data_IF_244373144246
#
_entry.id   IF_244373144246
#
_cell.length_a   1.000
_cell.length_b   1.000
_cell.length_c   1.000
_cell.angle_alpha   90.00
_cell.angle_beta   90.00
_cell.angle_gamma   90.00
#
_symmetry.space_group_name_H-M   'P 1'
#
loop_
_entity.id
_entity.type
_entity.pdbx_description
1 polymer ?
#
# COMPACT_ATOMS: atom_id res chain seq x y z
N UNK A 1 40.93 15.40 6.42
CA UNK A 1 39.97 17.04 6.34
C UNK A 1 38.45 15.76 5.77
N UNK A 2 37.15 16.60 7.12
CA UNK A 2 36.09 15.65 6.30
C UNK A 2 35.75 16.09 5.10
N UNK A 3 35.32 15.49 4.50
CA UNK A 3 35.01 15.83 2.94
C UNK A 3 33.69 16.21 2.47
N UNK A 4 33.19 16.88 1.75
CA UNK A 4 32.25 18.07 1.44
C UNK A 4 31.24 17.11 1.86
N UNK A 5 30.99 15.94 1.89
CA UNK A 5 29.63 15.05 1.97
C UNK A 5 29.75 14.94 3.37
N UNK A 6 28.66 15.07 4.30
CA UNK A 6 28.57 14.81 5.29
C UNK A 6 28.20 13.30 6.28
N UNK A 7 26.97 12.83 5.35
CA UNK A 7 25.93 12.01 5.68
C UNK A 7 25.44 11.37 3.95
N UNK A 8 24.99 9.82 4.13
CA UNK A 8 24.30 9.36 3.03
C UNK A 8 23.70 8.33 3.32
N UNK A 9 22.45 8.00 3.00
CA UNK A 9 21.32 7.30 2.95
C UNK A 9 20.52 6.68 2.14
N UNK A 10 20.12 5.32 1.92
CA UNK A 10 19.15 5.29 0.81
C UNK A 10 17.64 5.44 1.70
N UNK A 11 16.91 5.99 1.97
CA UNK A 11 15.96 6.50 2.50
C UNK A 11 14.72 5.27 2.33
N UNK A 12 14.37 4.92 3.51
CA UNK A 12 12.88 3.90 3.58
C UNK A 12 11.82 4.77 2.96
N UNK A 13 11.24 4.10 2.11
CA UNK A 13 10.05 4.30 1.66
C UNK A 13 9.02 4.31 2.47
N UNK A 14 7.96 5.52 2.40
CA UNK A 14 6.42 5.57 2.87
C UNK A 14 5.58 5.08 1.73
N UNK A 15 4.95 4.40 2.07
CA UNK A 15 3.61 3.98 1.16
C UNK A 15 2.22 3.97 1.90
N UNK A 16 1.15 4.71 1.49
CA UNK A 16 -0.17 4.68 2.30
C UNK A 16 -0.83 3.70 1.70
N UNK A 17 -1.72 2.81 2.76
CA UNK A 17 -2.68 1.98 2.45
C UNK A 17 -3.85 2.29 3.18
N UNK A 18 -4.70 2.21 2.96
CA UNK A 18 -6.65 2.67 3.58
C UNK A 18 -6.97 1.52 3.56
N UNK A 19 -7.63 0.67 4.13
CA UNK A 19 -8.12 -0.41 4.75
C UNK A 19 -9.78 -0.10 4.67
N UNK A 20 -10.83 -1.24 4.11
CA UNK A 20 -12.09 -0.69 4.06
C UNK A 20 -12.75 0.17 3.61
N UNK A 21 -12.37 0.43 2.19
CA UNK A 21 -12.96 1.29 1.43
C UNK A 21 -13.82 0.50 0.74
N UNK A 22 -14.50 0.95 0.02
CA UNK A 22 -15.95 0.79 -0.79
C UNK A 22 -17.33 0.28 -0.29
N UNK A 23 -17.41 -0.10 1.17
CA UNK A 23 -18.59 0.22 2.27
C UNK A 23 -19.67 1.57 1.44
N UNK A 24 -20.30 1.19 1.15
CA UNK A 24 -22.17 1.96 1.36
C UNK A 24 -22.21 2.43 2.96
N UNK A 25 -22.58 1.36 3.63
CA UNK A 25 -22.68 2.03 4.87
C UNK A 25 -21.78 2.20 5.58
N UNK A 26 -22.44 3.17 6.44
CA UNK A 26 -20.96 3.33 7.17
C UNK A 26 -21.16 2.75 9.03
N UNK A 27 -22.36 2.16 8.90
CA UNK A 27 -22.66 1.56 10.13
C UNK A 27 -22.32 -0.18 10.40
N UNK A 28 -21.52 0.14 11.38
CA UNK A 28 -21.26 -1.50 11.83
C UNK A 28 -22.04 -2.04 12.17
N UNK A 29 -22.00 -3.48 11.72
CA UNK A 29 -23.45 -4.61 11.67
C UNK A 29 -22.52 -5.52 12.60
N UNK A 30 -21.08 -5.94 13.18
CA UNK A 30 -20.98 -6.94 13.39
C UNK A 30 -21.52 -7.78 14.56
N UNK A 31 -22.00 -6.93 15.14
CA UNK A 31 -23.00 -7.72 17.02
C UNK A 31 -24.28 -8.48 15.99
N UNK A 32 -24.40 -7.67 14.62
CA UNK A 32 -25.66 -8.56 14.01
C UNK A 32 -25.32 -9.60 13.06
N UNK A 33 -24.03 -10.31 13.03
CA UNK A 33 -23.61 -11.04 11.83
C UNK A 33 -23.33 -10.42 10.67
N UNK A 34 -23.30 -9.15 10.53
CA UNK A 34 -23.43 -8.25 9.37
C UNK A 34 -21.72 -7.81 9.24
N UNK A 35 -21.08 -7.71 8.81
CA UNK A 35 -19.41 -7.36 8.51
C UNK A 35 -19.27 -6.17 9.26
N UNK A 36 -18.28 -6.16 9.52
CA UNK A 36 -17.72 -4.90 10.06
C UNK A 36 -17.49 -3.85 9.19
N UNK A 37 -17.82 -2.63 9.23
CA UNK A 37 -17.78 -1.71 8.68
C UNK A 37 -17.03 0.10 9.36
N UNK A 38 -17.20 0.58 8.59
CA UNK A 38 -16.41 1.65 9.20
C UNK A 38 -16.68 2.95 10.63
N UNK A 39 -18.12 2.18 10.21
CA UNK A 39 -18.49 2.83 11.87
C UNK A 39 -18.93 4.43 12.19
N UNK A 40 -18.67 4.96 10.70
CA UNK A 40 -19.19 6.84 10.78
C UNK A 40 -20.58 6.38 10.48
N UNK A 41 -21.51 7.35 11.37
CA UNK A 41 -23.29 7.52 11.47
C UNK A 41 -23.05 8.46 10.53
N UNK A 42 -23.31 7.53 9.40
CA UNK A 42 -23.60 7.98 7.98
C UNK A 42 -23.36 7.05 6.46
N UNK A 43 -23.94 7.01 5.97
CA UNK A 43 -23.56 6.47 4.69
C UNK A 43 -22.57 7.07 3.99
N UNK A 44 -21.41 6.35 3.28
CA UNK A 44 -20.26 6.62 2.53
C UNK A 44 -20.86 7.37 1.19
N UNK A 45 -20.45 8.26 0.92
CA UNK A 45 -21.02 9.32 -0.80
C UNK A 45 -19.51 9.44 -1.28
N UNK A 46 -19.61 9.41 -2.85
CA UNK A 46 -18.74 9.87 -3.92
C UNK A 46 -17.79 10.93 -3.23
N UNK A 47 -17.69 11.52 -2.02
CA UNK A 47 -16.79 12.59 -1.65
C UNK A 47 -15.72 11.72 -0.80
N UNK A 48 -16.15 10.48 0.17
CA UNK A 48 -15.08 10.06 0.69
C UNK A 48 -13.84 8.97 -0.38
N UNK A 49 -14.73 9.26 -1.85
CA UNK A 49 -13.43 9.03 -2.40
C UNK A 49 -12.64 9.83 -3.36
N UNK A 50 -13.00 10.89 -3.26
CA UNK A 50 -12.57 12.51 -3.18
C UNK A 50 -11.13 12.88 -2.26
N UNK A 51 -11.65 12.01 -1.09
CA UNK A 51 -10.79 12.68 -0.33
C UNK A 51 -9.47 12.03 -0.42
N UNK A 52 -9.22 10.63 -0.84
CA UNK A 52 -8.46 9.75 -0.97
C UNK A 52 -7.53 10.07 -2.36
N UNK A 53 -8.15 10.39 -3.48
CA UNK A 53 -7.48 10.82 -4.76
C UNK A 53 -6.80 12.70 -4.06
N UNK A 54 -7.83 13.39 -3.28
CA UNK A 54 -7.05 14.91 -2.87
C UNK A 54 -5.99 14.22 -2.27
N UNK A 55 -5.75 13.55 -1.16
CA UNK A 55 -4.41 13.09 -0.83
C UNK A 55 -3.59 12.72 -1.47
N UNK A 56 -3.68 11.72 -2.59
CA UNK A 56 -2.68 11.48 -3.52
C UNK A 56 -1.78 12.46 -4.41
N UNK A 57 -2.85 13.60 -4.73
CA UNK A 57 -2.72 14.24 -5.51
C UNK A 57 -1.70 14.99 -4.87
N UNK A 58 -2.21 15.26 -3.74
CA UNK A 58 -1.57 16.77 -2.90
C UNK A 58 0.30 16.21 -2.75
N UNK A 59 -0.02 14.63 -2.32
CA UNK A 59 1.29 13.99 -1.91
C UNK A 59 2.34 13.95 -3.01
N UNK A 60 1.75 13.60 -4.52
CA UNK A 60 2.49 12.90 -5.37
C UNK A 60 2.44 11.81 -6.03
N UNK A 61 1.53 10.80 -4.81
CA UNK A 61 1.38 9.78 -4.32
C UNK A 61 0.23 9.01 -4.85
N UNK A 62 -0.02 7.44 -4.83
CA UNK A 62 -0.76 6.64 -4.99
C UNK A 62 -1.21 5.87 -4.10
N UNK A 63 -1.92 6.29 -3.06
CA UNK A 63 -2.14 5.70 -1.60
C UNK A 63 -2.98 4.22 -2.52
N UNK A 64 -2.65 3.29 -1.79
CA UNK A 64 -3.49 2.12 -1.80
C UNK A 64 -4.86 2.43 -1.27
N UNK A 65 -5.99 1.87 -1.79
CA UNK A 65 -7.26 1.80 -1.27
C UNK A 65 -7.65 0.25 -1.32
N UNK A 66 -7.81 -0.34 -0.09
CA UNK A 66 -8.11 -1.30 -0.03
C UNK A 66 -9.55 -1.83 -0.28
N UNK A 67 -10.14 -2.21 -1.79
CA UNK A 67 -11.56 -1.92 -1.30
C UNK A 67 -12.39 -3.53 -1.08
N UNK A 68 -13.32 -3.39 -0.82
CA UNK A 68 -14.37 -4.20 -0.36
C UNK A 68 -15.52 -3.88 -1.47
N UNK A 69 -16.16 -4.68 -2.31
CA UNK A 69 -16.89 -4.67 -3.18
C UNK A 69 -18.60 -5.22 -3.27
N UNK A 70 -18.74 -6.07 -2.59
CA UNK A 70 -20.12 -6.59 -2.18
C UNK A 70 -21.01 -5.56 -2.10
N UNK A 71 -21.37 -4.49 -1.18
CA UNK A 71 -21.72 -3.54 -1.65
C UNK A 71 -22.05 -2.85 -3.42
N UNK A 72 -20.95 -2.52 -3.79
CA UNK A 72 -21.02 -2.51 -5.39
C UNK A 72 -21.43 -3.76 -6.02
N UNK A 73 -22.12 -4.77 -5.61
CA UNK A 73 -22.84 -5.91 -7.04
C UNK A 73 -23.99 -5.14 -7.33
N UNK A 74 -24.17 -4.92 -8.71
CA UNK A 74 -25.30 -4.65 -9.66
C UNK A 74 -26.56 -5.38 -10.03
N UNK A 75 -25.61 -6.79 -9.63
CA UNK A 75 -26.55 -7.52 -10.58
C UNK A 75 -27.18 -9.21 -9.49
N UNK A 76 -26.81 -8.62 -7.53
CA UNK A 76 -26.89 -9.71 -6.82
C UNK A 76 -26.35 -10.99 -6.99
N UNK A 77 -24.91 -11.13 -8.02
CA UNK A 77 -24.46 -12.13 -8.35
C UNK A 77 -23.83 -12.93 -7.19
N UNK A 78 -23.67 -12.02 -5.86
CA UNK A 78 -23.31 -12.75 -4.50
C UNK A 78 -24.35 -13.58 -4.25
N UNK A 79 -25.58 -13.71 -4.36
CA UNK A 79 -26.49 -14.76 -3.66
C UNK A 79 -25.96 -16.33 -4.55
N UNK A 80 -25.14 -16.23 -5.46
CA UNK A 80 -24.79 -17.54 -5.99
C UNK A 80 -23.00 -18.12 -4.88
N UNK A 81 -23.08 -17.20 -4.30
CA UNK A 81 -21.57 -17.58 -3.26
C UNK A 81 -22.13 -16.76 -1.73
N UNK A 82 -22.85 -18.02 -1.09
CA UNK A 82 -23.36 -17.56 0.40
C UNK A 82 -22.51 -16.82 1.21
N UNK A 83 -21.09 -17.80 1.08
CA UNK A 83 -20.12 -17.49 2.03
C UNK A 83 -19.49 -15.75 2.03
N UNK A 84 -19.84 -15.11 0.95
CA UNK A 84 -19.22 -13.63 0.90
C UNK A 84 -19.94 -12.94 1.70
N UNK A 85 -21.32 -12.99 1.67
CA UNK A 85 -22.21 -12.02 2.72
C UNK A 85 -23.31 -12.73 3.60
N UNK A 86 -23.54 -11.61 5.27
CA UNK A 86 -24.66 -11.85 5.89
C UNK A 86 -25.83 -12.50 5.63
N UNK A 87 -26.00 -12.22 4.07
CA UNK A 87 -27.48 -12.36 3.36
C UNK A 87 -27.42 -13.93 2.96
N UNK A 88 -26.34 -14.51 2.61
CA UNK A 88 -26.53 -15.62 2.06
C UNK A 88 -27.00 -15.72 0.54
N UNK A 89 -27.31 -16.99 0.05
CA UNK A 89 -28.96 -16.73 -1.00
C UNK A 89 -29.64 -15.77 -1.51
N UNK A 90 -29.74 -14.79 -0.10
CA UNK A 90 -31.01 -13.55 -0.13
C UNK A 90 -30.58 -12.48 -0.39
N UNK A 91 -29.27 -12.73 -0.71
CA UNK A 91 -28.62 -11.57 -1.06
C UNK A 91 -29.47 -10.22 -1.80
N UNK A 92 -29.23 -8.92 -1.27
CA UNK A 92 -29.84 -8.20 -2.37
C UNK A 92 -29.58 -7.16 -2.23
N UNK A 93 -28.22 -6.41 -2.58
CA UNK A 93 -27.99 -5.11 -2.61
C UNK A 93 -28.77 -4.47 -3.24
N UNK A 94 -29.97 -4.08 -3.86
CA UNK A 94 -30.96 -3.14 -4.49
C UNK A 94 -30.81 -1.99 -4.01
N UNK A 95 -30.56 -1.72 -2.53
CA UNK A 95 -30.86 -0.45 -1.78
C UNK A 95 -29.23 0.26 -2.30
N UNK A 96 -28.40 -0.39 -2.71
CA UNK A 96 -27.17 0.22 -2.67
C UNK A 96 -27.14 0.77 -4.00
N UNK A 97 -28.04 0.56 -5.28
CA UNK A 97 -27.70 0.33 -6.85
C UNK A 97 -28.14 2.12 -6.80
N UNK A 98 -27.21 2.92 -7.53
CA UNK A 98 -27.93 4.43 -7.83
C UNK A 98 -26.70 5.23 -8.53
N UNK A 99 -27.02 6.42 -8.39
CA UNK A 99 -25.98 7.42 -9.25
C UNK A 99 -24.56 7.61 -8.83
N UNK A 100 -24.64 7.33 -7.72
CA UNK A 100 -23.72 7.58 -6.69
C UNK A 100 -22.58 6.24 -6.63
N UNK A 101 -23.04 5.02 -7.31
CA UNK A 101 -22.02 4.07 -7.72
C UNK A 101 -21.36 4.46 -8.95
N UNK A 102 -21.51 5.16 -9.68
CA UNK A 102 -20.93 5.64 -11.33
C UNK A 102 -20.22 6.85 -11.05
N UNK A 103 -20.65 7.64 -9.90
CA UNK A 103 -19.82 8.59 -9.60
C UNK A 103 -18.68 8.43 -8.59
N UNK A 104 -18.82 7.21 -8.03
CA UNK A 104 -17.43 6.66 -7.53
C UNK A 104 -16.63 6.57 -8.00
N UNK A 105 -17.28 5.22 -8.99
CA UNK A 105 -16.46 4.22 -9.87
C UNK A 105 -15.59 5.67 -10.88
N UNK A 106 -16.45 6.74 -11.01
CA UNK A 106 -15.66 8.03 -12.23
C UNK A 106 -14.59 8.64 -11.23
N UNK A 107 -14.82 8.94 -10.28
CA UNK A 107 -13.83 9.55 -9.54
C UNK A 107 -12.41 8.27 -8.72
N UNK A 108 -12.72 6.58 -9.05
CA UNK A 108 -11.89 5.96 -9.03
C UNK A 108 -10.69 6.11 -10.24
N UNK A 109 -11.71 6.04 -11.09
CA UNK A 109 -11.31 6.25 -12.69
C UNK A 109 -10.25 7.18 -13.10
N UNK A 110 -10.88 8.21 -13.18
CA UNK A 110 -10.42 9.74 -13.50
C UNK A 110 -9.14 10.01 -12.69
N UNK A 111 -9.01 9.46 -11.39
CA UNK A 111 -7.68 9.86 -10.22
C UNK A 111 -6.79 8.52 -10.58
N UNK A 112 -6.48 7.73 -11.66
CA UNK A 112 -5.90 6.05 -11.79
C UNK A 112 -4.07 6.93 -10.98
N UNK A 113 -3.41 8.13 -10.80
CA UNK A 113 -2.64 8.83 -10.82
C UNK A 113 -2.02 8.82 -9.55
N UNK A 114 -3.33 9.36 -8.88
CA UNK A 114 -3.05 9.73 -7.39
C UNK A 114 -4.09 8.84 -6.59
N UNK A 115 -4.63 7.67 -6.68
CA UNK A 115 -5.04 6.20 -6.76
C UNK A 115 -4.96 5.32 -6.97
N UNK A 116 -4.84 3.93 -5.75
CA UNK A 116 -4.52 2.57 -6.41
C UNK A 116 -5.68 2.10 -5.81
N UNK A 117 -6.59 1.34 -6.60
CA UNK A 117 -7.57 0.39 -6.24
C UNK A 117 -6.70 -0.81 -5.83
N UNK A 118 -6.89 -1.24 -4.57
CA UNK A 118 -6.37 -2.80 -4.12
C UNK A 118 -7.20 -3.86 -3.71
N UNK A 119 -6.90 -5.15 -4.01
CA UNK A 119 -7.83 -6.26 -3.11
C UNK A 119 -7.95 -6.21 -1.86
N UNK A 120 -9.08 -6.12 -1.30
CA UNK A 120 -9.52 -6.76 0.20
C UNK A 120 -10.22 -7.30 0.22
N UNK A 121 -11.68 -7.53 -0.68
CA UNK A 121 -12.45 -8.56 -0.50
C UNK A 121 -14.13 -8.33 -1.18
N UNK A 122 -14.73 -9.42 -0.63
CA UNK A 122 -16.16 -8.96 -0.85
C UNK A 122 -17.07 -8.51 0.27
N UNK A 123 -16.81 -9.29 1.30
CA UNK A 123 -17.43 -9.22 2.78
C UNK A 123 -16.72 -9.00 3.18
N UNK A 124 -15.24 -8.86 3.13
CA UNK A 124 -14.31 -9.06 4.56
C UNK A 124 -14.11 -10.04 5.39
N UNK A 125 -15.64 -10.76 6.02
CA UNK A 125 -15.81 -11.47 6.58
C UNK A 125 -15.93 -13.04 5.50
N UNK A 126 -16.33 -14.50 6.36
CA UNK A 126 -16.41 -15.36 6.18
C UNK A 126 -17.75 -16.26 6.35
N UNK A 127 -18.73 -16.88 5.77
CA UNK A 127 -19.87 -16.72 6.41
C UNK A 127 -20.30 -17.90 5.72
N UNK A 128 -20.53 -18.69 7.40
CA UNK A 128 -21.57 -20.14 7.32
C UNK A 128 -22.92 -20.09 7.58
N UNK A 129 -23.82 -20.56 7.08
CA UNK A 129 -25.53 -20.22 7.57
C UNK A 129 -25.48 -19.22 8.33
N UNK A 130 -25.48 -18.17 8.11
CA UNK A 130 -25.60 -16.86 8.46
C UNK A 130 -24.79 -16.23 9.85
N UNK A 131 -23.65 -17.13 10.01
CA UNK A 131 -22.73 -16.87 10.97
C UNK A 131 -21.40 -16.82 9.98
N UNK A 132 -20.46 -15.52 10.86
CA UNK A 132 -19.28 -15.57 10.15
C UNK A 132 -18.11 -15.93 11.07
N UNK A 133 -17.36 -16.39 10.48
CA UNK A 133 -16.00 -16.31 11.13
C UNK A 133 -14.48 -14.92 10.87
N UNK A 134 -14.08 -14.72 11.08
CA UNK A 134 -12.99 -14.13 10.71
C UNK A 134 -11.83 -14.83 9.95
N UNK A 135 -11.03 -14.66 8.99
CA UNK A 135 -11.79 -14.07 7.96
C UNK A 135 -11.88 -14.69 6.36
N UNK A 136 -12.41 -13.45 5.36
CA UNK A 136 -12.73 -14.09 4.09
C UNK A 136 -11.83 -15.10 3.48
N UNK A 137 -10.22 -14.74 3.57
CA UNK A 137 -9.54 -15.79 3.06
C UNK A 137 -8.42 -16.82 3.84
N UNK A 138 -8.27 -16.45 5.03
CA UNK A 138 -7.86 -17.31 5.84
C UNK A 138 -8.14 -17.28 7.18
N UNK A 139 -9.07 -18.31 7.96
CA UNK A 139 -9.09 -18.26 9.40
C UNK A 139 -8.23 -17.59 10.59
N UNK A 140 -8.63 -17.74 11.80
CA UNK A 140 -7.52 -17.52 12.61
C UNK A 140 -6.68 -18.02 13.12
N UNK A 141 -6.64 -19.55 12.47
CA UNK A 141 -5.79 -20.68 12.48
C UNK A 141 -4.83 -20.43 11.28
N UNK A 142 -5.13 -19.87 10.41
CA UNK A 142 -4.01 -19.68 9.41
C UNK A 142 -4.33 -20.42 8.56
N UNK A 143 -5.52 -21.37 8.28
CA UNK A 143 -5.97 -22.16 7.22
C UNK A 143 -6.70 -20.97 6.06
N UNK A 144 -6.08 -21.68 5.00
CA UNK A 144 -7.05 -20.85 4.02
C UNK A 144 -8.33 -21.43 3.73
N UNK A 145 -9.37 -20.59 3.53
CA UNK A 145 -10.45 -20.90 2.99
C UNK A 145 -10.54 -21.84 1.90
N UNK A 146 -11.86 -22.86 1.63
CA UNK A 146 -11.98 -23.40 0.45
C UNK A 146 -11.39 -23.09 -0.76
N UNK A 147 -10.59 -24.03 -1.35
CA UNK A 147 -9.68 -23.19 -2.52
C UNK A 147 -10.83 -22.39 -3.85
N UNK A 148 -11.87 -23.45 -3.91
CA UNK A 148 -13.29 -23.08 -4.81
C UNK A 148 -13.69 -22.04 -4.26
N UNK A 149 -13.72 -22.01 -3.22
CA UNK A 149 -14.86 -20.84 -2.80
C UNK A 149 -13.88 -19.36 -2.57
N UNK A 150 -12.40 -19.38 -2.22
CA UNK A 150 -11.59 -18.35 -2.59
C UNK A 150 -11.67 -18.13 -4.55
N UNK A 151 -11.29 -18.80 -4.97
CA UNK A 151 -11.90 -18.87 -6.65
C UNK A 151 -12.92 -17.99 -6.87
N UNK A 152 -14.43 -19.02 -6.34
CA UNK A 152 -15.31 -17.68 -6.79
C UNK A 152 -15.42 -16.68 -6.10
N UNK A 153 -14.67 -16.28 -4.81
CA UNK A 153 -14.41 -14.97 -4.58
C UNK A 153 -13.86 -14.22 -5.65
N UNK A 154 -12.93 -14.47 -5.59
CA UNK A 154 -12.22 -13.58 -6.98
C UNK A 154 -12.54 -13.64 -8.24
N UNK A 155 -13.08 -14.17 -8.23
CA UNK A 155 -14.31 -14.45 -10.06
C UNK A 155 -15.16 -13.64 -9.99
N UNK A 156 -16.18 -12.84 -8.78
CA UNK A 156 -17.48 -12.70 -8.53
C UNK A 156 -16.57 -10.84 -8.28
N UNK A 157 -15.16 -10.84 -7.51
CA UNK A 157 -14.89 -9.71 -7.43
C UNK A 157 -14.50 -8.79 -8.95
N UNK A 158 -13.77 -9.61 -9.77
CA UNK A 158 -13.71 -8.69 -11.00
C UNK A 158 -14.95 -9.08 -12.33
N UNK A 159 -16.40 -9.38 -11.61
CA UNK A 159 -17.05 -9.41 -12.27
C UNK A 159 -17.88 -8.16 -11.82
N UNK A 160 -18.00 -7.92 -10.34
CA UNK A 160 -18.32 -6.19 -9.87
C UNK A 160 -17.48 -5.33 -10.26
N UNK A 161 -16.31 -5.59 -10.19
CA UNK A 161 -15.19 -4.42 -11.11
C UNK A 161 -16.07 -4.06 -12.19
N UNK A 162 -16.30 -5.64 -13.46
CA UNK A 162 -16.57 -5.12 -14.76
C UNK A 162 -17.85 -4.38 -14.78
N UNK A 163 -19.28 -4.76 -13.80
CA UNK A 163 -20.36 -3.79 -13.72
C UNK A 163 -20.10 -2.35 -13.32
N UNK A 164 -19.16 -2.06 -12.62
CA UNK A 164 -18.63 -0.63 -12.33
C UNK A 164 -17.77 0.45 -12.79
N UNK A 165 -17.40 -0.21 -14.11
CA UNK A 165 -16.31 0.17 -14.80
C UNK A 165 -15.06 0.57 -14.10
N UNK A 166 -14.71 -0.43 -13.09
CA UNK A 166 -13.30 0.08 -11.79
C UNK A 166 -12.27 -0.11 -12.58
N UNK A 167 -11.75 -0.69 -13.58
CA UNK A 167 -10.56 -1.10 -14.45
C UNK A 167 -9.85 -2.26 -14.09
N UNK A 168 -8.93 -1.96 -14.53
CA UNK A 168 -8.34 -4.12 -14.62
C UNK A 168 -8.46 -4.72 -13.26
N UNK A 169 -8.06 -5.61 -12.69
CA UNK A 169 -7.81 -6.56 -11.58
C UNK A 169 -6.90 -5.42 -11.18
N UNK A 170 -6.61 -5.72 -9.46
CA UNK A 170 -5.50 -4.87 -8.67
C UNK A 170 -4.20 -5.99 -8.94
N UNK A 171 -3.75 -4.94 -8.52
CA UNK A 171 -1.59 -5.95 -8.41
C UNK A 171 -1.61 -5.62 -7.39
N UNK A 172 -2.32 -5.52 -6.19
CA UNK A 172 -1.82 -5.45 -4.96
C UNK A 172 -3.14 -6.16 -4.28
N UNK A 173 -3.33 -6.26 -3.30
CA UNK A 173 -3.85 -7.18 -1.87
C UNK A 173 -3.40 -7.05 -0.23
N UNK A 174 -4.39 -6.42 0.37
CA UNK A 174 -4.36 -6.44 1.59
C UNK A 174 -5.28 -7.53 2.35
N UNK A 175 -4.80 -8.77 2.58
CA UNK A 175 -5.58 -9.69 3.65
C UNK A 175 -7.17 -8.88 4.43
N UNK A 176 -8.31 -9.04 4.72
CA UNK A 176 -9.15 -9.16 5.53
C UNK A 176 -8.67 -9.62 6.69
N UNK A 177 -9.17 -8.46 7.82
CA UNK A 177 -8.66 -8.36 9.02
C UNK A 177 -6.87 -9.11 9.72
N UNK A 178 -6.32 -8.41 8.09
CA UNK A 178 -4.94 -8.93 8.22
C UNK A 178 -4.28 -10.41 8.61
N UNK A 179 -5.32 -11.47 8.22
CA UNK A 179 -5.27 -12.84 8.75
C UNK A 179 -4.72 -13.24 7.08
N UNK A 180 -3.30 -13.57 7.15
CA UNK A 180 -2.42 -14.45 6.01
C UNK A 180 -1.67 -15.22 7.07
N UNK A 181 -1.40 -16.23 5.29
CA UNK A 181 -0.30 -16.98 5.96
C UNK A 181 1.07 -17.19 5.50
N UNK A 182 2.45 -17.32 5.41
CA UNK A 182 3.08 -17.01 4.45
C UNK A 182 3.60 -18.18 4.50
N UNK A 183 4.02 -18.93 2.81
CA UNK A 183 4.92 -19.94 2.50
C UNK A 183 4.32 -21.28 2.12
N UNK A 184 2.83 -21.04 2.21
CA UNK A 184 1.61 -22.35 2.13
C UNK A 184 2.27 -23.08 0.76
N UNK A 185 3.02 -23.02 0.04
CA UNK A 185 3.63 -24.06 -1.20
C UNK A 185 2.23 -23.31 -2.68
N UNK A 186 2.57 -23.61 -3.36
CA UNK A 186 1.54 -24.03 -4.65
C UNK A 186 0.48 -23.81 -4.68
N UNK A 187 -0.54 -24.44 -3.19
CA UNK A 187 -1.72 -24.11 -3.20
C UNK A 187 -2.04 -23.26 -2.36
N UNK A 188 -1.32 -22.22 -1.49
CA UNK A 188 -1.76 -21.60 -1.02
C UNK A 188 -2.09 -20.29 -1.55
N UNK A 189 -2.82 -19.38 -0.78
CA UNK A 189 -3.71 -17.82 -1.30
C UNK A 189 -2.51 -17.14 -2.30
N UNK A 190 -1.00 -17.13 -1.65
CA UNK A 190 -0.02 -16.47 -2.61
C UNK A 190 -0.15 -17.12 -4.04
N UNK A 191 -0.16 -18.06 -4.05
CA UNK A 191 -0.39 -18.90 -5.44
C UNK A 191 -1.37 -18.24 -6.13
N UNK A 192 -2.33 -18.46 -5.72
CA UNK A 192 -3.70 -18.54 -6.49
C UNK A 192 -3.74 -16.58 -6.72
N UNK A 193 -3.16 -15.65 -5.98
CA UNK A 193 -3.04 -14.31 -6.02
C UNK A 193 -2.44 -14.00 -6.76
N UNK A 194 -0.97 -14.61 -7.17
CA UNK A 194 0.05 -14.51 -8.39
C UNK A 194 -0.73 -15.01 -9.47
N UNK A 195 -1.31 -15.75 -9.79
CA UNK A 195 -2.31 -16.24 -11.10
C UNK A 195 -3.20 -15.04 -11.85
N UNK A 196 -3.54 -14.23 -10.32
CA UNK A 196 -4.48 -12.87 -10.43
C UNK A 196 -3.75 -11.66 -10.79
N UNK A 197 -2.48 -11.69 -10.97
CA UNK A 197 -1.06 -10.75 -11.73
C UNK A 197 -1.22 -9.52 -10.45
N UNK A 198 -1.59 -10.68 -8.99
CA UNK A 198 -1.11 -9.79 -7.51
C UNK A 198 0.42 -9.63 -7.33
N UNK A 199 1.36 -8.87 -7.04
CA UNK A 199 2.77 -8.75 -6.89
C UNK A 199 2.65 -8.28 -5.45
N UNK A 200 2.08 -7.53 -5.13
CA UNK A 200 2.30 -7.21 -3.34
C UNK A 200 0.79 -7.44 -2.68
N UNK A 201 1.66 -7.76 -1.35
CA UNK A 201 0.91 -7.90 -0.06
C UNK A 201 1.00 -6.95 1.06
N UNK A 202 0.28 -6.08 1.39
CA UNK A 202 0.80 -5.66 2.92
C UNK A 202 0.05 -5.75 3.85
N UNK A 203 0.49 -6.45 5.12
CA UNK A 203 0.18 -7.48 6.19
C UNK A 203 0.90 -7.06 7.13
N UNK A 204 0.54 -6.82 8.65
CA UNK A 204 1.33 -6.97 9.95
C UNK A 204 2.07 -8.06 10.23
N UNK A 205 3.10 -8.61 9.96
CA UNK A 205 4.25 -9.41 10.46
C UNK A 205 3.84 -10.13 11.44
N UNK A 206 3.37 -8.97 12.47
CA UNK A 206 3.27 -10.02 14.13
C UNK A 206 1.67 -10.65 14.04
N UNK A 207 0.49 -10.53 13.10
CA UNK A 207 -0.16 -11.37 12.92
C UNK A 207 -0.54 -12.54 12.20
N UNK A 208 0.50 -12.45 11.23
CA UNK A 208 0.52 -13.24 9.91
C UNK A 208 1.24 -14.71 10.06
N UNK A 209 0.59 -15.70 10.32
CA UNK A 209 0.71 -17.21 10.28
C UNK A 209 2.24 -17.28 9.63
N UNK A 210 2.96 -18.19 10.20
CA UNK A 210 4.30 -18.67 9.65
C UNK A 210 5.13 -17.35 8.92
N UNK A 211 5.21 -16.20 9.94
CA UNK A 211 5.99 -15.52 9.89
C UNK A 211 7.42 -15.53 10.07
N UNK A 212 7.82 -16.74 11.29
CA UNK A 212 9.26 -17.06 11.66
C UNK A 212 10.04 -17.51 10.54
N UNK A 213 9.22 -18.16 9.17
CA UNK A 213 10.18 -18.40 7.53
C UNK A 213 10.51 -17.12 6.93
N UNK A 214 10.47 -15.67 7.46
CA UNK A 214 10.71 -14.81 6.70
C UNK A 214 12.40 -14.59 6.50
N UNK A 215 12.48 -14.05 5.51
CA UNK A 215 14.25 -14.25 5.67
C UNK A 215 14.46 -12.46 6.29
N UNK A 216 13.69 -11.83 6.73
CA UNK A 216 14.29 -10.21 6.53
C UNK A 216 12.81 -9.86 7.70
N UNK A 217 13.15 -9.12 8.80
CA UNK A 217 12.08 -8.49 9.55
C UNK A 217 10.67 -7.80 8.73
N UNK A 218 10.86 -7.40 7.71
CA UNK A 218 9.57 -6.38 7.19
C UNK A 218 9.71 -6.16 6.02
N UNK A 219 10.22 -7.51 5.16
CA UNK A 219 10.12 -7.68 3.85
C UNK A 219 10.38 -9.64 3.47
N UNK A 220 9.37 -10.12 3.26
CA UNK A 220 9.83 -11.32 2.42
C UNK A 220 8.67 -11.72 1.29
N UNK A 221 9.23 -12.79 0.45
CA UNK A 221 8.82 -12.80 -0.91
C UNK A 221 8.00 -14.47 -0.96
N UNK A 222 6.63 -14.35 -1.17
CA UNK A 222 5.55 -15.57 -0.86
C UNK A 222 5.18 -15.60 -2.27
N UNK A 223 5.52 -16.63 -2.71
CA UNK A 223 5.56 -16.99 -4.14
C UNK A 223 5.79 -16.14 -5.32
N UNK A 224 6.88 -15.18 -5.58
CA UNK A 224 7.28 -14.06 -6.11
C UNK A 224 6.22 -12.77 -6.03
N UNK A 225 5.62 -13.23 -4.65
CA UNK A 225 4.67 -11.83 -4.79
C UNK A 225 5.59 -11.52 -3.54
N UNK A 226 5.90 -9.74 -3.17
CA UNK A 226 6.45 -8.65 -2.66
C UNK A 226 5.24 -8.58 -0.70
N UNK A 227 5.83 -9.51 0.10
CA UNK A 227 5.32 -8.76 1.24
C UNK A 227 5.84 -7.85 2.36
N UNK A 228 4.97 -7.24 2.74
CA UNK A 228 5.74 -5.92 3.73
C UNK A 228 5.14 -6.10 4.60
N UNK A 229 5.69 -5.94 5.86
CA UNK A 229 5.03 -5.59 7.29
C UNK A 229 4.69 -4.29 6.96
N UNK A 230 3.54 -3.80 7.34
CA UNK A 230 2.74 -2.37 8.00
C UNK A 230 2.99 -2.28 9.23
N UNK A 231 3.90 -2.88 10.21
CA UNK A 231 3.58 -2.42 11.64
C UNK A 231 2.83 -3.22 12.00
N UNK A 232 2.88 -3.12 13.45
CA UNK A 232 1.63 -3.61 14.33
C UNK A 232 0.13 -2.89 14.12
N UNK A 233 -0.28 -3.51 14.50
CA UNK A 233 -2.52 -3.32 14.44
C UNK A 233 -2.19 -1.87 14.66
N UNK A 234 -3.19 -1.22 13.73
CA UNK A 234 -3.05 0.32 13.26
C UNK A 234 -2.84 1.04 14.49
N UNK A 235 -1.76 2.09 14.93
CA UNK A 235 -1.73 3.21 15.49
C UNK A 235 -3.05 3.57 15.78
N UNK A 236 -3.80 3.73 15.11
CA UNK A 236 -5.12 4.41 14.95
C UNK A 236 -6.01 3.56 15.04
N UNK A 237 -7.13 3.58 15.63
CA UNK A 237 -8.04 2.34 15.73
C UNK A 237 -9.00 2.16 14.60
N UNK A 238 -9.79 1.07 14.18
CA UNK A 238 -10.39 1.01 12.75
C UNK A 238 -11.60 2.13 12.80
N UNK A 239 -12.49 2.36 13.71
CA UNK A 239 -13.56 3.12 13.67
C UNK A 239 -12.97 4.69 14.18
N UNK A 240 -12.08 4.99 14.55
CA UNK A 240 -11.64 6.34 14.91
C UNK A 240 -11.62 7.66 13.22
N UNK A 241 -12.79 8.12 13.49
CA UNK A 241 -13.55 8.91 12.19
C UNK A 241 -12.42 10.46 12.57
N UNK A 242 -11.75 10.60 11.41
CA UNK A 242 -11.46 12.08 11.35
C UNK A 242 -9.80 12.26 12.39
N UNK A 243 -9.17 10.83 12.01
CA UNK A 243 -8.08 10.46 12.95
C UNK A 243 -7.27 11.62 12.97
N UNK A 244 -6.44 12.18 13.91
CA UNK A 244 -5.01 13.18 14.23
C UNK A 244 -3.59 12.57 13.34
N UNK A 245 -2.80 12.76 12.68
CA UNK A 245 -1.70 12.57 12.68
C UNK A 245 -1.00 12.54 13.97
N UNK A 246 -0.32 11.06 14.80
CA UNK A 246 0.85 10.97 15.33
C UNK A 246 1.82 11.36 15.37
N UNK A 247 2.76 11.24 15.98
CA UNK A 247 4.37 11.75 16.07
C UNK A 247 5.14 10.95 15.25
N UNK A 248 4.78 9.83 15.04
CA UNK A 248 6.26 9.04 13.78
C UNK A 248 5.83 7.65 13.45
N UNK A 249 6.16 7.48 12.47
CA UNK A 249 5.83 6.39 11.38
C UNK A 249 7.00 5.40 11.27
N UNK A 250 6.95 4.45 12.49
CA UNK A 250 8.13 3.36 12.56
C UNK A 250 8.09 2.44 11.41
N UNK A 251 7.39 2.28 10.61
CA UNK A 251 7.76 1.06 9.19
C UNK A 251 7.32 2.06 8.07
N UNK A 252 7.45 1.31 6.84
CA UNK A 252 7.83 1.51 5.56
C UNK A 252 6.27 1.67 4.90
N UNK A 253 5.29 1.23 5.47
CA UNK A 253 3.65 1.54 5.52
C UNK A 253 3.29 2.22 6.75
N UNK A 254 1.81 3.69 6.37
CA UNK A 254 1.40 4.04 7.08
C UNK A 254 0.22 3.33 6.89
N UNK A 255 -0.45 2.54 7.42
CA UNK A 255 -1.83 2.12 7.51
C UNK A 255 -3.37 3.14 8.16
N UNK A 256 -3.72 3.05 7.33
CA UNK A 256 -5.14 3.71 7.80
C UNK A 256 -6.58 2.74 7.82
N UNK A 257 -7.55 2.81 8.08
CA UNK A 257 -8.95 2.40 7.63
C UNK A 257 -9.26 3.83 7.20
N UNK A 258 -10.19 4.14 6.02
CA UNK A 258 -11.04 4.69 5.68
C UNK A 258 -11.68 5.91 6.62
N UNK A 259 -12.13 5.36 7.20
CA UNK A 259 -13.01 6.98 8.06
C UNK A 259 -11.40 7.46 9.15
N UNK A 260 -10.56 7.06 9.28
CA UNK A 260 -9.71 7.78 9.54
C UNK A 260 -9.00 8.86 8.57
N UNK A 261 -9.41 9.19 7.76
CA UNK A 261 -9.09 10.29 6.90
C UNK A 261 -10.96 11.12 6.45
N UNK A 262 -11.41 10.40 7.17
CA UNK A 262 -12.89 11.22 6.61
C UNK A 262 -13.58 11.92 7.66
N UNK A 263 -13.99 13.04 7.68
CA UNK A 263 -15.12 13.31 8.30
C UNK A 263 -16.55 13.19 8.15
N UNK A 264 -17.17 12.89 9.72
CA UNK A 264 -18.49 13.16 9.88
C UNK A 264 -19.92 13.79 8.75
N UNK A 265 -18.91 14.89 8.41
CA UNK A 265 -19.86 15.97 7.78
C UNK A 265 -18.41 15.77 6.03
N UNK A 266 -18.94 14.80 4.59
CA UNK A 266 -18.19 15.05 4.25
C UNK A 266 -17.75 16.27 3.47
N UNK A 267 -18.35 17.69 3.54
CA UNK A 267 -17.75 18.77 2.84
C UNK A 267 -16.85 19.13 3.91
N UNK A 268 -15.99 18.44 4.91
CA UNK A 268 -15.17 18.62 5.94
C UNK A 268 -13.97 17.89 4.99
N UNK A 269 -14.18 16.59 4.41
CA UNK A 269 -13.33 15.85 4.29
C UNK A 269 -11.77 16.03 3.93
N UNK A 270 -11.70 17.46 2.94
CA UNK A 270 -10.97 18.52 2.92
C UNK A 270 -9.79 18.64 3.86
N UNK A 271 -10.77 18.99 5.20
CA UNK A 271 -10.26 19.74 6.55
C UNK A 271 -9.12 18.81 7.00
N UNK A 272 -9.58 17.05 7.01
CA UNK A 272 -8.91 15.79 7.55
C UNK A 272 -7.93 15.93 6.97
N UNK A 273 -8.05 15.53 5.27
CA UNK A 273 -6.79 15.48 4.00
C UNK A 273 -5.75 16.42 4.46
N UNK A 274 -6.21 17.66 4.41
CA UNK A 274 -5.28 18.61 4.66
C UNK A 274 -4.08 19.05 5.78
N UNK A 275 -4.63 18.06 7.09
CA UNK A 275 -3.88 17.91 8.02
C UNK A 275 -2.92 16.82 8.39
N UNK A 276 -3.47 15.52 7.25
CA UNK A 276 -2.48 14.33 7.09
C UNK A 276 -1.76 14.93 5.73
N UNK A 277 -1.87 15.49 4.04
CA UNK A 277 -0.70 16.53 3.85
C UNK A 277 -0.02 17.06 4.56
N UNK A 278 0.30 18.02 5.81
CA UNK A 278 0.56 19.04 5.93
C UNK A 278 2.05 17.52 6.79
N UNK A 279 1.56 17.17 8.04
CA UNK A 279 2.19 16.47 8.59
C UNK A 279 3.01 15.05 7.55
N UNK A 280 2.16 14.67 6.67
CA UNK A 280 2.87 13.46 5.80
C UNK A 280 4.17 14.26 4.47
N UNK A 281 3.58 15.60 4.28
CA UNK A 281 4.89 16.51 3.11
C UNK A 281 6.03 16.44 4.38
N UNK A 282 5.94 16.92 5.78
CA UNK A 282 6.79 17.07 6.41
C UNK A 282 7.74 16.27 6.45
N UNK A 283 6.81 14.29 6.79
CA UNK A 283 7.68 13.40 6.75
C UNK A 283 8.88 13.21 4.88
N UNK A 284 8.08 13.09 4.50
CA UNK A 284 8.77 13.24 2.96
C UNK A 284 10.13 14.43 2.89
N UNK A 285 10.21 15.11 3.47
CA UNK A 285 11.25 15.95 3.92
C UNK A 285 12.17 15.46 5.11
N UNK A 286 12.55 14.10 5.66
CA UNK A 286 13.03 13.64 6.75
C UNK A 286 14.21 13.32 5.88
N UNK A 287 15.45 13.12 6.20
CA UNK A 287 16.62 12.64 5.36
C UNK A 287 16.41 11.16 5.27
N UNK A 288 15.70 10.48 6.20
CA UNK A 288 15.94 8.62 6.30
C UNK A 288 14.61 8.29 5.92
N UNK A 289 13.41 9.14 5.07
CA UNK A 289 12.23 8.77 4.78
C UNK A 289 11.85 9.43 2.99
N UNK A 290 11.29 8.76 2.35
CA UNK A 290 10.88 9.00 1.25
C UNK A 290 9.57 8.70 0.81
N UNK A 291 8.64 9.55 0.19
CA UNK A 291 7.40 9.38 0.23
C UNK A 291 7.49 8.53 -1.15
N UNK A 292 6.54 7.35 -1.33
CA UNK A 292 6.77 6.84 -2.88
C UNK A 292 5.52 6.98 -3.63
N UNK A 293 5.91 7.16 -4.89
CA UNK A 293 4.42 8.09 -5.69
C UNK A 293 3.70 6.73 -6.30
N UNK A 294 4.01 5.47 -6.01
CA UNK A 294 3.06 4.88 -5.97
C UNK A 294 4.00 3.21 -5.95
N UNK A 295 3.36 1.94 -5.42
CA UNK A 295 3.91 0.63 -5.36
C UNK A 295 4.97 -0.23 -5.26
N UNK A 296 4.71 -0.03 -6.82
CA UNK A 296 6.33 -0.66 -7.88
C UNK A 296 7.32 0.44 -7.28
N UNK A 297 7.39 1.91 -7.31
CA UNK A 297 8.33 2.50 -6.69
C UNK A 297 8.49 1.87 -5.24
N UNK A 298 7.89 1.88 -4.45
CA UNK A 298 7.81 1.57 -2.94
C UNK A 298 8.46 0.40 -2.79
N UNK A 299 7.52 -0.81 -3.36
CA UNK A 299 8.97 -2.19 -3.40
C UNK A 299 10.65 -1.71 -4.00
N UNK A 300 10.60 -1.47 -5.15
CA UNK A 300 11.93 -1.07 -5.21
C UNK A 300 12.64 -0.20 -4.17
N UNK A 301 12.35 1.18 -4.07
CA UNK A 301 13.30 1.67 -2.99
C UNK A 301 13.11 0.97 -1.36
N UNK A 302 12.06 -0.13 -0.99
CA UNK A 302 12.34 -0.87 -0.02
C UNK A 302 13.44 -1.97 -0.13
N UNK A 303 13.66 -2.82 -1.34
CA UNK A 303 14.43 -3.65 -1.89
C UNK A 303 15.83 -2.75 -1.34
N UNK A 304 15.93 -1.79 -2.56
CA UNK A 304 17.26 -0.59 -2.47
C UNK A 304 17.81 -0.52 -0.84
N UNK A 305 16.87 -0.31 -0.28
CA UNK A 305 17.01 0.06 1.39
C UNK A 305 17.39 -0.54 2.20
N UNK A 306 17.22 -2.01 2.17
CA UNK A 306 17.10 -3.11 2.81
C UNK A 306 18.83 -4.15 2.15
N UNK A 307 18.91 -3.74 0.71
CA UNK A 307 20.28 -4.60 0.36
C UNK A 307 21.16 -3.84 -0.23
N UNK A 308 21.07 -2.26 0.14
CA UNK A 308 22.57 -1.26 -0.21
C UNK A 308 23.54 -1.04 0.82
N UNK A 309 24.78 -1.91 0.82
CA UNK A 309 25.71 -0.81 1.81
C UNK A 309 26.36 0.43 0.92
N UNK A 310 26.67 1.25 1.42
CA UNK A 310 27.19 2.41 1.27
C UNK A 310 28.82 2.72 1.97
N UNK A 311 29.51 2.98 1.30
CA UNK A 311 30.79 3.72 1.72
C UNK A 311 30.86 4.67 1.33
N UNK A 312 31.25 5.76 2.28
CA UNK A 312 31.60 7.25 2.06
C UNK A 312 33.08 7.17 2.00
N UNK A 313 33.84 7.98 0.71
CA UNK A 313 34.80 8.16 0.89
C UNK A 313 35.36 9.67 0.19
N UNK A 314 36.60 10.03 0.72
CA UNK A 314 36.77 11.79 0.60
C UNK A 314 35.86 12.50 -0.52
N UNK A 315 35.55 11.71 -1.38
CA UNK A 315 35.21 12.28 -3.06
C UNK A 315 34.31 11.41 -3.77
N UNK A 316 34.02 10.41 -3.15
CA UNK A 316 33.88 9.26 -3.62
C UNK A 316 32.68 8.29 -2.90
N UNK A 317 31.29 7.92 -3.25
CA UNK A 317 30.48 7.22 -2.81
C UNK A 317 30.03 5.64 -3.41
N UNK A 318 30.79 4.41 -2.75
CA UNK A 318 30.48 3.28 -3.46
C UNK A 318 29.16 2.77 -2.70
N UNK A 319 28.60 2.41 -3.95
CA UNK A 319 27.26 1.10 -3.47
C UNK A 319 27.78 -0.15 -3.50
N UNK A 320 27.60 -1.17 -2.60
CA UNK A 320 27.53 -2.71 -2.67
C UNK A 320 26.15 -3.16 -2.94
N UNK A 321 25.63 -4.00 -3.71
CA UNK A 321 24.75 -4.21 -4.41
C UNK A 321 24.27 -5.98 -3.93
N UNK A 322 25.16 -6.73 -3.09
CA UNK A 322 26.38 -8.08 -2.97
C UNK A 322 24.25 -8.29 -1.91
N UNK A 323 24.12 -8.20 -1.26
CA UNK A 323 23.17 -8.19 -0.38
C UNK A 323 21.22 -7.74 -0.91
N UNK A 324 21.53 -6.81 -1.74
CA UNK A 324 20.12 -6.21 -2.89
C UNK A 324 19.73 -7.80 -3.71
N UNK A 325 20.72 -8.43 -4.23
CA UNK A 325 20.19 -10.25 -5.51
C UNK A 325 19.64 -10.79 -4.70
N UNK A 326 19.51 -11.11 -3.57
CA UNK A 326 18.38 -12.03 -2.78
C UNK A 326 17.11 -11.58 -2.83
N UNK A 327 16.94 -10.29 -2.67
CA UNK A 327 16.01 -9.68 -2.05
C UNK A 327 15.06 -9.28 -3.29
N UNK A 328 16.28 -8.89 -4.55
CA UNK A 328 15.10 -8.47 -5.90
C UNK A 328 14.27 -9.42 -6.56
N UNK A 329 13.17 -8.89 -6.32
CA UNK A 329 11.91 -10.29 -6.81
C UNK A 329 11.86 -9.65 -8.22
N UNK A 330 11.14 -10.18 -9.08
CA UNK A 330 11.44 -10.13 -10.49
C UNK A 330 10.50 -8.87 -11.13
N UNK A 331 10.02 -7.98 -10.20
CA UNK A 331 9.26 -6.78 -10.04
C UNK A 331 9.67 -5.51 -9.45
N UNK A 332 10.93 -5.40 -9.21
CA UNK A 332 11.86 -4.54 -8.68
C UNK A 332 12.54 -3.36 -10.04
N UNK A 333 12.17 -1.94 -10.12
CA UNK A 333 12.60 -1.42 -10.63
C UNK A 333 14.13 -1.40 -11.04
N UNK A 334 14.58 -0.59 -11.73
CA UNK A 334 16.56 -0.26 -12.28
C UNK A 334 16.65 0.89 -11.60
N UNK A 335 15.83 1.39 -10.61
CA UNK A 335 15.71 2.86 -10.48
C UNK A 335 15.41 3.19 -8.67
N UNK A 336 15.97 4.11 -8.45
CA UNK A 336 16.37 4.45 -6.42
C UNK A 336 16.75 5.74 -6.15
N UNK A 337 16.16 6.11 -5.38
CA UNK A 337 17.20 7.40 -4.66
C UNK A 337 17.87 7.35 -3.74
N UNK A 338 18.65 8.08 -3.69
CA UNK A 338 19.60 7.98 -2.46
C UNK A 338 19.24 9.95 -1.77
N UNK A 339 19.76 9.76 -0.91
CA UNK A 339 19.69 11.28 -0.22
C UNK A 339 21.15 11.33 0.64
N UNK A 340 21.46 12.51 0.14
CA UNK A 340 22.93 12.72 0.79
C UNK A 340 22.98 14.38 1.61
N UNK A 341 23.75 14.75 2.89
CA UNK A 341 23.87 15.64 3.33
C UNK A 341 25.12 16.82 2.60
N UNK A 342 25.25 17.66 2.60
CA UNK A 342 26.38 18.63 2.50
C UNK A 342 26.12 20.24 1.96
N UNK A 343 27.28 20.61 3.33
CA UNK A 343 27.16 22.10 3.40
C UNK A 343 27.38 22.81 1.63
N UNK A 344 27.95 22.11 0.71
CA UNK A 344 28.41 22.53 -0.24
C UNK A 344 27.61 22.28 -1.77
N UNK A 345 27.99 23.33 -2.73
CA UNK A 345 27.22 23.04 -3.74
C UNK A 345 27.37 21.98 -4.49
N UNK A 346 27.26 20.61 -5.10
CA UNK A 346 28.13 19.29 -5.86
C UNK A 346 27.77 19.26 -6.71
N UNK A 347 28.41 18.70 -7.81
CA UNK A 347 28.64 18.31 -9.17
C UNK A 347 28.68 16.87 -8.75
N UNK A 348 27.62 15.62 -9.30
CA UNK A 348 27.98 14.68 -9.34
C UNK A 348 28.25 13.83 -10.99
N UNK A 349 28.44 13.06 -10.34
CA UNK A 349 28.82 11.85 -11.68
C UNK A 349 29.08 10.29 -11.15
N UNK A 350 28.65 9.44 -12.47
CA UNK A 350 29.40 7.88 -12.23
C UNK A 350 29.40 7.70 -13.55
N UNK A 351 30.49 6.47 -13.44
CA UNK A 351 30.88 5.82 -14.66
C UNK A 351 29.79 4.94 -14.50
N UNK A 352 29.37 4.24 -13.61
CA UNK A 352 28.73 2.90 -13.23
C UNK A 352 27.04 3.24 -13.12
N UNK A 353 26.37 4.62 -12.94
CA UNK A 353 25.24 4.49 -12.93
C UNK A 353 24.74 5.93 -13.54
N UNK A 354 23.42 5.62 -14.11
CA UNK A 354 22.58 6.92 -14.96
C UNK A 354 22.10 7.78 -13.59
N UNK A 355 22.67 8.90 -13.83
CA UNK A 355 22.43 9.69 -12.66
C UNK A 355 21.37 10.55 -13.21
N UNK A 356 19.68 10.00 -12.88
CA UNK A 356 18.58 10.74 -13.52
C UNK A 356 18.25 12.13 -12.94
N UNK A 357 18.20 12.14 -11.80
CA UNK A 357 18.56 13.68 -11.02
C UNK A 357 19.52 13.86 -9.89
N UNK A 358 19.23 15.22 -10.06
CA UNK A 358 20.17 15.49 -8.21
C UNK A 358 19.31 16.84 -8.06
N UNK A 359 18.35 16.82 -6.74
CA UNK A 359 17.38 17.15 -6.88
C UNK A 359 18.06 18.36 -5.43
N UNK A 360 18.38 19.08 -5.30
CA UNK A 360 18.86 19.71 -3.31
C UNK A 360 17.94 20.43 -3.13
N UNK A 361 17.31 20.47 -1.58
CA UNK A 361 16.54 20.75 -0.54
C UNK A 361 17.07 22.02 -1.14
N UNK A 362 16.35 23.34 -0.69
CA UNK A 362 16.88 24.87 -0.45
C UNK A 362 16.91 24.89 1.09
N UNK A 363 15.67 24.29 1.77
CA UNK A 363 16.21 24.57 3.16
C UNK A 363 16.71 23.92 3.75
N UNK A 364 17.08 22.16 3.82
CA UNK A 364 17.77 21.71 4.20
C UNK A 364 18.64 21.21 3.93
N UNK A 365 18.93 21.76 2.69
CA UNK A 365 20.52 21.71 1.61
C UNK A 365 21.12 20.75 1.44
N UNK A 366 19.88 19.21 1.49
CA UNK A 366 19.87 18.11 1.21
C UNK A 366 20.10 17.73 -0.03
N UNK A 367 20.45 16.70 -1.51
CA UNK A 367 20.30 16.36 -1.90
C UNK A 367 19.53 14.76 -2.00
N UNK A 368 18.86 15.15 -3.46
CA UNK A 368 17.91 13.35 -3.51
C UNK A 368 18.47 13.26 -4.77
N UNK A 369 19.55 12.09 -4.97
CA UNK A 369 19.66 12.20 -6.20
C UNK A 369 18.81 10.68 -6.56
N UNK A 370 18.18 10.60 -8.27
CA UNK A 370 17.77 9.27 -8.56
C UNK A 370 18.70 8.98 -9.76
N UNK A 371 18.53 7.78 -9.15
CA UNK A 371 20.12 6.94 -9.89
C UNK A 371 19.15 5.09 -10.47
N UNK A 372 19.89 5.49 -12.04
CA UNK A 372 19.37 4.34 -12.17
C UNK A 372 20.79 3.17 -12.34
N UNK A 373 20.57 1.78 -12.59
CA UNK A 373 21.49 1.04 -12.48
C UNK A 373 21.22 -0.05 -13.19
N UNK A 374 22.79 -0.73 -14.06
CA UNK A 374 22.52 -1.99 -14.73
C UNK A 374 21.93 -3.29 -13.94
N UNK A 375 21.25 -4.15 -15.20
CA UNK A 375 21.05 -5.31 -14.76
C UNK A 375 22.43 -6.32 -13.98
N UNK A 376 22.40 -6.76 -12.50
CA UNK A 376 23.39 -7.82 -12.23
C UNK A 376 24.76 -6.69 -11.79
N UNK A 377 24.55 -5.33 -12.25
CA UNK A 377 26.10 -4.62 -11.12
C UNK A 377 26.14 -4.95 -9.97
N UNK A 378 27.58 -5.38 -9.69
CA UNK A 378 28.15 -5.39 -7.83
C UNK A 378 27.87 -4.56 -7.12
N UNK A 379 28.45 -3.26 -8.09
CA UNK A 379 29.10 -1.91 -7.22
C UNK A 379 28.59 -1.05 -8.28
N UNK A 380 28.36 0.44 -7.62
CA UNK A 380 28.41 1.46 -8.23
C UNK A 380 29.23 2.75 -7.94
N UNK A 381 29.91 3.51 -8.20
CA UNK A 381 30.35 4.26 -7.86
C UNK A 381 30.31 5.72 -8.26
N UNK A 382 29.91 6.54 -7.40
CA UNK A 382 29.39 7.74 -7.22
C UNK A 382 30.72 9.18 -6.60
N UNK A 383 31.30 10.02 -7.99
CA UNK A 383 31.73 10.91 -7.75
C UNK A 383 31.20 12.07 -7.54
N UNK A 384 31.57 12.90 -6.44
CA UNK A 384 31.00 14.39 -6.42
C UNK A 384 32.37 15.09 -5.80
N UNK A 385 32.12 16.74 -6.24
CA UNK A 385 32.66 17.91 -5.81
C UNK A 385 32.02 19.20 -5.85
N UNK A 386 32.71 19.56 -5.44
CA UNK A 386 32.17 21.28 -5.07
C UNK A 386 32.03 22.16 -6.47
N UNK A 387 31.06 22.35 -6.31
CA UNK A 387 30.89 23.40 -8.46
C UNK A 387 31.72 24.60 -7.73
N UNK A 388 32.45 25.11 -8.78
CA UNK A 388 33.50 26.31 -8.69
C UNK A 388 32.74 26.82 -9.23
N UNK A 389 32.65 27.79 -7.84
CA UNK A 389 32.43 29.51 -7.79
C UNK A 389 32.45 30.31 -8.70
#
# INVERSE_FOLDING_TARGET
>A
MNGPVVEVCVPMPLQIVIDDVGWWSGKDGHDAQEPFRTGIDRDHVPEDYEAIARLGRKLGMRPQAAFILGEWDRENILRAIPSSTWMGENWDNSRWIGPWLDNAARIVRDSADCFELTLHGLGHEYWQDGTFTRAEWHDRDGNMRPSDQVLAHLDAYQRIMRQNDLGNFPTSFVPAAFLHCYGDGNEGLAAILKNRNITFISTPFSTMHRRAELPTPILGIDQGITTVDRGNLPPIPWDTISAEPGDDIPGPILGFHWPNILHPDPAQNATVVDRWVEFLTSYGHRFDRLLSPDTAAFQTQLAFHLGVDLELREDELILDFAAFQPIAAAAVNDHFALKMKSPAKLEFASPDATLLSADRNPETKDYTLRLQIGAHQPNAHITFREESA
#
